data_IF_514445180774
#
_entry.id   IF_514445180774
#
_cell.length_a   1.000
_cell.length_b   1.000
_cell.length_c   1.000
_cell.angle_alpha   90.00
_cell.angle_beta   90.00
_cell.angle_gamma   90.00
#
_symmetry.space_group_name_H-M   'P 1'
#
loop_
_entity.id
_entity.type
_entity.pdbx_description
1 polymer ?
#
# COMPACT_ATOMS: atom_id res chain seq x y z
N UNK A 1 13.54 -0.72 -26.62
CA UNK A 1 13.10 0.09 -26.54
C UNK A 1 13.67 1.49 -25.77
N UNK A 2 13.21 1.78 -24.68
CA UNK A 2 13.51 2.34 -23.95
C UNK A 2 14.89 2.67 -23.45
N UNK A 3 15.72 1.79 -23.60
CA UNK A 3 17.37 1.30 -23.17
C UNK A 3 17.50 2.37 -24.01
N UNK A 4 17.56 2.41 -25.65
CA UNK A 4 18.06 3.34 -26.74
C UNK A 4 17.65 4.52 -26.67
N UNK A 5 16.36 4.56 -25.90
CA UNK A 5 15.88 6.38 -25.72
C UNK A 5 17.04 7.03 -24.79
N UNK A 6 16.80 6.30 -23.95
CA UNK A 6 17.79 6.57 -22.34
C UNK A 6 19.60 6.66 -23.01
N UNK A 7 19.68 5.97 -23.78
CA UNK A 7 21.41 6.12 -24.74
C UNK A 7 21.56 7.27 -25.25
N UNK A 8 21.04 7.63 -26.26
CA UNK A 8 21.40 9.16 -27.03
C UNK A 8 21.07 10.16 -26.21
N UNK A 9 20.64 10.55 -24.90
CA UNK A 9 21.23 11.43 -24.29
C UNK A 9 22.48 11.94 -23.54
N UNK A 10 22.64 10.49 -23.14
CA UNK A 10 24.14 10.40 -22.32
C UNK A 10 25.09 10.15 -23.21
N UNK A 11 24.90 10.38 -24.44
CA UNK A 11 25.71 10.08 -25.34
C UNK A 11 26.15 11.41 -25.78
N UNK A 12 25.31 12.11 -26.31
CA UNK A 12 24.98 13.31 -26.59
C UNK A 12 26.45 14.31 -25.22
N UNK A 13 25.05 14.14 -23.68
CA UNK A 13 25.91 14.59 -22.83
C UNK A 13 27.61 14.61 -22.96
N UNK A 14 28.11 13.60 -23.28
CA UNK A 14 29.41 13.19 -23.30
C UNK A 14 30.34 13.28 -24.36
N UNK A 15 29.88 13.24 -26.02
CA UNK A 15 30.49 13.68 -26.85
C UNK A 15 30.48 15.09 -27.22
N UNK A 16 29.68 15.89 -26.55
CA UNK A 16 29.66 17.53 -26.86
C UNK A 16 30.77 18.02 -26.21
N UNK A 17 31.07 17.84 -24.86
CA UNK A 17 32.51 18.29 -24.36
C UNK A 17 33.95 17.63 -24.83
N UNK A 18 33.45 16.35 -24.97
CA UNK A 18 34.84 15.98 -25.69
C UNK A 18 35.05 16.34 -27.00
N UNK A 19 34.39 16.61 -28.16
CA UNK A 19 34.52 17.22 -29.22
C UNK A 19 35.00 18.90 -28.93
N UNK A 20 34.37 19.47 -27.95
CA UNK A 20 35.69 21.17 -27.45
C UNK A 20 36.73 20.59 -27.62
N UNK A 21 37.08 19.78 -26.88
CA UNK A 21 38.46 19.19 -25.82
C UNK A 21 39.50 19.34 -26.81
N UNK A 22 39.14 18.46 -27.97
CA UNK A 22 40.03 17.45 -28.79
C UNK A 22 40.29 18.82 -29.80
N UNK A 23 39.34 19.53 -30.25
CA UNK A 23 39.23 20.39 -31.16
C UNK A 23 40.00 21.82 -30.90
N UNK A 24 40.08 22.03 -29.50
CA UNK A 24 40.48 23.25 -28.96
C UNK A 24 41.70 23.27 -27.81
N UNK A 25 42.56 22.42 -28.41
CA UNK A 25 43.35 21.99 -27.12
C UNK A 25 44.82 22.71 -25.96
N UNK A 26 43.77 23.97 -26.09
CA UNK A 26 44.49 24.92 -24.69
C UNK A 26 43.10 25.75 -24.64
N UNK A 27 42.73 25.77 -23.49
CA UNK A 27 41.55 26.40 -22.77
C UNK A 27 41.75 28.05 -22.50
N UNK A 28 41.33 28.62 -23.82
CA UNK A 28 41.51 30.02 -23.61
C UNK A 28 40.25 30.59 -23.25
N UNK A 29 40.21 31.99 -22.39
CA UNK A 29 38.89 32.40 -22.11
C UNK A 29 37.78 32.30 -23.12
N UNK A 30 38.12 31.99 -24.25
CA UNK A 30 36.87 32.30 -25.44
C UNK A 30 36.18 30.33 -25.31
N UNK A 31 36.78 29.92 -25.13
CA UNK A 31 36.32 28.42 -24.62
C UNK A 31 35.94 28.09 -23.45
N UNK A 32 36.05 29.12 -22.58
CA UNK A 32 34.97 28.76 -21.24
C UNK A 32 33.61 28.99 -21.45
N UNK A 33 33.93 30.59 -22.34
CA UNK A 33 32.42 30.56 -22.71
C UNK A 33 31.56 29.68 -23.67
N UNK A 34 32.18 29.46 -24.60
CA UNK A 34 31.52 28.24 -25.41
C UNK A 34 31.05 26.91 -24.49
N UNK A 35 31.72 26.38 -23.36
CA UNK A 35 31.58 25.19 -22.53
C UNK A 35 30.38 25.53 -21.47
N UNK A 36 31.05 26.83 -20.88
CA UNK A 36 29.24 27.55 -20.14
C UNK A 36 28.43 27.38 -20.99
N UNK A 37 28.22 28.01 -22.55
CA UNK A 37 26.98 27.76 -23.45
C UNK A 37 26.80 26.36 -23.36
N UNK A 38 27.40 25.63 -23.59
CA UNK A 38 27.08 24.11 -23.74
C UNK A 38 26.57 23.18 -22.46
N UNK A 39 27.07 24.04 -21.30
CA UNK A 39 26.26 23.19 -20.24
C UNK A 39 25.03 24.05 -19.77
N UNK A 40 25.04 25.23 -20.53
CA UNK A 40 23.35 25.41 -20.24
C UNK A 40 22.30 24.99 -21.33
N UNK A 41 23.16 24.54 -22.34
CA UNK A 41 22.02 24.00 -23.55
C UNK A 41 21.52 22.52 -22.85
N UNK A 42 22.50 21.71 -22.41
CA UNK A 42 22.20 20.47 -21.56
C UNK A 42 20.96 20.73 -20.67
N UNK A 43 21.50 21.83 -19.44
CA UNK A 43 20.93 21.68 -18.43
C UNK A 43 19.11 22.43 -19.23
N UNK A 44 19.28 22.95 -20.21
CA UNK A 44 17.40 23.53 -20.43
C UNK A 44 16.75 22.00 -21.41
N UNK A 45 17.57 21.54 -22.25
CA UNK A 45 17.68 19.76 -22.78
C UNK A 45 16.87 19.24 -21.66
N UNK A 46 17.96 19.15 -20.18
CA UNK A 46 17.67 18.24 -19.29
C UNK A 46 16.24 18.77 -18.60
N UNK A 47 15.82 20.24 -18.61
CA UNK A 47 14.65 20.41 -17.63
C UNK A 47 13.77 20.41 -18.73
N UNK A 48 13.89 20.02 -20.22
CA UNK A 48 12.79 20.17 -21.08
C UNK A 48 12.35 18.84 -21.17
N UNK A 49 13.16 17.67 -21.02
CA UNK A 49 12.83 16.47 -21.01
C UNK A 49 12.33 15.65 -20.13
N UNK A 50 12.80 16.36 -18.65
CA UNK A 50 11.58 15.60 -17.61
C UNK A 50 9.97 15.36 -17.48
N UNK A 51 9.44 16.43 -18.03
CA UNK A 51 7.99 15.71 -18.51
C UNK A 51 7.87 14.70 -19.57
N UNK A 52 8.79 13.96 -19.87
CA UNK A 52 8.74 13.40 -20.91
C UNK A 52 8.92 12.04 -19.93
N UNK A 53 9.84 12.15 -19.04
CA UNK A 53 10.23 10.77 -18.59
C UNK A 53 9.04 10.31 -17.00
N UNK A 54 8.61 11.42 -16.85
CA UNK A 54 7.39 11.24 -15.31
C UNK A 54 5.95 10.25 -16.61
N UNK A 55 6.01 9.48 -16.01
CA UNK A 55 5.73 8.50 -16.33
C UNK A 55 4.43 8.08 -15.36
N UNK A 56 3.44 8.29 -14.97
CA UNK A 56 2.64 8.47 -13.98
C UNK A 56 1.76 9.23 -13.50
N UNK A 57 0.32 9.35 -13.47
CA UNK A 57 -0.48 10.44 -13.25
C UNK A 57 -1.09 10.85 -11.58
N UNK A 58 -0.14 10.60 -10.69
CA UNK A 58 -0.37 11.12 -9.13
C UNK A 58 0.68 11.21 -8.70
N UNK A 59 0.09 12.95 -8.09
CA UNK A 59 0.94 13.58 -7.09
C UNK A 59 0.33 13.03 -5.79
N UNK A 60 1.49 12.00 -5.08
CA UNK A 60 0.34 11.86 -3.72
C UNK A 60 1.27 13.02 -2.81
N UNK A 61 0.55 13.44 -1.93
CA UNK A 61 0.86 14.23 -0.56
C UNK A 61 1.53 13.10 0.66
N UNK A 62 2.41 13.32 1.40
CA UNK A 62 2.80 13.18 2.16
C UNK A 62 2.33 13.40 3.09
N UNK A 63 1.73 12.06 3.74
CA UNK A 63 0.66 12.26 4.93
C UNK A 63 1.58 11.53 6.37
N UNK A 64 0.99 12.82 7.35
CA UNK A 64 1.30 12.21 8.40
C UNK A 64 1.35 11.10 8.81
N UNK A 65 2.28 10.74 9.36
CA UNK A 65 1.84 9.17 9.74
C UNK A 65 1.45 9.28 11.43
N UNK A 66 0.09 8.98 11.17
CA UNK A 66 -0.72 8.70 12.58
C UNK A 66 0.11 7.37 12.87
N UNK A 67 1.01 7.01 13.66
CA UNK A 67 1.36 5.83 13.87
C UNK A 67 0.37 5.18 14.66
N UNK A 68 -0.51 5.65 15.44
CA UNK A 68 -1.59 4.92 16.63
C UNK A 68 -2.83 4.49 15.74
N UNK A 69 -3.41 5.52 14.94
CA UNK A 69 -5.03 5.01 14.41
C UNK A 69 -5.53 3.89 13.95
N UNK A 70 -4.37 3.34 13.44
CA UNK A 70 -4.71 1.38 13.02
C UNK A 70 -5.03 0.84 14.36
N UNK A 71 -3.76 1.11 15.72
CA UNK A 71 -3.93 -0.09 17.00
C UNK A 71 -5.23 0.68 17.27
N UNK A 72 -5.81 1.79 17.77
CA UNK A 72 -6.88 2.54 18.20
C UNK A 72 -7.86 1.64 17.47
N UNK A 73 -7.87 1.89 16.14
CA UNK A 73 -9.23 1.02 15.30
C UNK A 73 -9.26 -0.46 15.74
N UNK A 74 -8.12 -1.79 15.87
CA UNK A 74 -8.03 -2.43 16.36
C UNK A 74 -8.55 -2.41 17.83
N UNK A 75 -8.15 -2.06 18.97
CA UNK A 75 -8.79 -1.97 20.17
C UNK A 75 -10.25 -1.26 19.86
N UNK A 76 -10.66 -0.53 19.21
CA UNK A 76 -12.30 0.21 19.29
C UNK A 76 -12.94 -1.37 18.89
N UNK A 77 -12.41 -1.42 17.54
CA UNK A 77 -13.44 -2.82 17.63
C UNK A 77 -13.19 -4.25 18.06
N UNK A 78 -12.16 -4.70 18.70
CA UNK A 78 -11.91 -6.01 20.17
C UNK A 78 -13.06 -5.17 21.02
N UNK A 79 -13.65 -3.78 21.52
CA UNK A 79 -14.93 -3.68 22.44
C UNK A 79 -16.26 -2.95 21.46
N UNK A 80 -15.76 -4.16 19.97
CA UNK A 80 -17.41 -3.58 19.68
C UNK A 80 -18.06 -2.63 18.98
N UNK A 81 -17.19 -1.42 19.26
CA UNK A 81 -16.87 -0.19 18.63
C UNK A 81 -17.10 -0.08 16.67
N UNK A 82 -18.39 -0.52 16.02
CA UNK A 82 -18.02 -0.69 14.82
C UNK A 82 -18.45 0.87 14.15
N UNK A 83 -19.38 1.50 14.76
CA UNK A 83 -19.49 2.95 14.51
C UNK A 83 -18.76 4.03 14.58
N UNK A 84 -17.04 3.62 15.29
CA UNK A 84 -16.16 4.58 15.84
C UNK A 84 -16.12 5.17 14.38
N UNK A 85 -15.78 6.71 14.48
CA UNK A 85 -15.50 7.42 13.29
C UNK A 85 -14.21 7.04 12.70
N UNK A 86 -12.99 6.46 13.41
CA UNK A 86 -11.80 5.96 13.49
C UNK A 86 -11.71 4.54 12.40
N UNK A 87 -13.21 3.97 12.47
CA UNK A 87 -13.50 2.97 11.53
C UNK A 87 -14.30 3.03 10.12
N UNK A 88 -14.71 4.16 9.70
CA UNK A 88 -15.50 4.34 8.22
C UNK A 88 -14.20 4.87 7.57
N UNK A 89 -13.17 5.09 7.54
CA UNK A 89 -11.77 5.63 6.36
C UNK A 89 -11.20 4.28 6.23
N UNK A 90 -11.44 3.08 7.24
CA UNK A 90 -10.39 1.75 6.84
C UNK A 90 -11.67 0.97 6.38
N UNK A 91 -13.39 0.50 6.31
CA UNK A 91 -14.09 -0.31 5.93
C UNK A 91 -14.02 0.07 4.33
N UNK A 92 -13.95 -1.28 3.69
CA UNK A 92 -14.06 -1.57 2.53
C UNK A 92 -15.01 -2.82 1.82
N UNK A 93 -15.12 -2.81 2.80
CA UNK A 93 -16.62 -4.18 2.26
C UNK A 93 -17.20 -4.28 3.72
N UNK A 94 -18.92 -4.46 3.36
CA UNK A 94 -19.58 -4.96 4.31
C UNK A 94 -20.57 -5.83 3.52
N UNK A 95 -20.67 -6.62 4.21
CA UNK A 95 -22.20 -7.94 3.65
C UNK A 95 -22.57 -8.81 4.71
N UNK A 96 -24.05 -8.90 4.17
CA UNK A 96 -24.87 -9.46 5.15
C UNK A 96 -25.03 -11.05 3.92
N UNK A 97 -24.56 -12.12 4.67
CA UNK A 97 -24.83 -13.67 4.19
C UNK A 97 -25.94 -14.15 4.73
N UNK A 98 -26.92 -15.12 3.80
CA UNK A 98 -27.36 -16.14 4.77
C UNK A 98 -27.37 -17.18 5.36
N UNK A 99 -27.24 -17.56 6.42
CA UNK A 99 -26.95 -18.57 6.53
C UNK A 99 -27.76 -20.04 6.47
N UNK A 100 -29.14 -19.18 6.37
CA UNK A 100 -30.22 -20.00 6.54
C UNK A 100 -30.52 -20.97 7.86
N UNK A 101 -31.38 -21.84 7.94
CA UNK A 101 -31.24 -22.96 9.04
C UNK A 101 -30.60 -23.86 9.81
N UNK A 102 -29.17 -22.99 9.56
CA UNK A 102 -27.97 -23.60 9.68
C UNK A 102 -27.25 -23.18 11.21
N UNK A 103 -27.08 -24.19 12.17
CA UNK A 103 -26.50 -24.05 13.52
C UNK A 103 -24.47 -23.68 13.47
N UNK A 104 -23.96 -24.33 12.31
CA UNK A 104 -22.97 -24.76 12.16
C UNK A 104 -21.88 -23.85 11.15
N UNK A 105 -20.86 -22.55 11.55
CA UNK A 105 -20.57 -22.13 10.32
C UNK A 105 -18.46 -22.83 10.70
N UNK A 106 -18.05 -22.84 9.86
CA UNK A 106 -17.00 -23.35 9.88
C UNK A 106 -16.10 -22.55 9.16
N UNK A 107 -15.12 -21.89 9.94
CA UNK A 107 -13.98 -20.69 8.78
C UNK A 107 -12.93 -21.19 8.35
N UNK A 108 -12.60 -21.46 7.27
CA UNK A 108 -11.30 -22.07 6.21
C UNK A 108 -10.35 -21.01 5.64
N UNK A 109 -9.20 -21.39 5.90
CA UNK A 109 -8.27 -20.25 5.16
C UNK A 109 -7.95 -20.77 3.75
N UNK A 110 -7.84 -20.17 2.67
CA UNK A 110 -7.06 -20.32 1.24
C UNK A 110 -5.91 -20.68 1.83
N UNK A 111 -4.85 -21.47 1.25
CA UNK A 111 -3.53 -20.78 1.26
C UNK A 111 -2.28 -20.90 2.47
N UNK A 112 -1.37 -20.46 2.08
CA UNK A 112 -0.40 -19.65 3.10
C UNK A 112 -0.27 -18.67 3.98
N UNK A 113 -0.86 -18.10 3.28
CA UNK A 113 -0.78 -16.20 3.63
C UNK A 113 -2.03 -15.98 4.82
N UNK A 114 -1.72 -16.60 6.44
CA UNK A 114 -2.63 -16.41 7.20
C UNK A 114 -2.64 -15.13 8.13
N UNK A 115 -1.94 -14.08 7.37
CA UNK A 115 -1.65 -12.56 8.49
C UNK A 115 -2.54 -12.30 8.12
N UNK A 116 -3.71 -12.32 8.44
CA UNK A 116 -5.34 -11.74 8.82
C UNK A 116 -5.75 -11.84 10.50
N UNK A 117 -6.26 -10.61 10.55
CA UNK A 117 -7.07 -11.01 12.38
C UNK A 117 -8.52 -11.40 12.04
N UNK A 118 -8.93 -11.97 12.47
CA UNK A 118 -10.71 -12.03 12.98
C UNK A 118 -11.25 -12.04 14.04
N UNK A 119 -11.69 -11.11 14.42
CA UNK A 119 -12.62 -10.43 15.15
C UNK A 119 -14.45 -11.16 15.24
N UNK A 120 -14.43 -12.07 16.49
CA UNK A 120 -15.59 -12.41 16.25
C UNK A 120 -16.24 -11.59 17.33
N UNK A 121 -17.70 -11.33 16.66
CA UNK A 121 -19.20 -10.73 17.61
C UNK A 121 -20.10 -11.58 17.50
N UNK A 122 -20.79 -11.96 19.07
CA UNK A 122 -21.67 -12.26 18.92
C UNK A 122 -23.22 -11.41 18.95
N UNK A 123 -23.98 -11.48 17.75
CA UNK A 123 -25.13 -10.28 18.06
C UNK A 123 -26.04 -11.15 19.17
N UNK A 124 -27.06 -9.99 19.67
CA UNK A 124 -28.33 -10.63 20.44
C UNK A 124 -29.45 -11.44 20.20
N UNK A 125 -28.86 -11.09 19.26
CA UNK A 125 -30.37 -11.83 18.16
C UNK A 125 -30.78 -12.76 17.26
N UNK A 126 -31.08 -13.95 16.99
CA UNK A 126 -30.85 -15.06 16.17
C UNK A 126 -31.84 -14.38 14.84
N UNK A 127 -31.12 -13.79 14.10
CA UNK A 127 -31.60 -13.47 12.78
C UNK A 127 -30.63 -14.70 11.19
N UNK A 128 -30.46 -15.42 11.72
CA UNK A 128 -30.05 -16.61 10.47
C UNK A 128 -28.97 -15.96 9.77
N UNK A 129 -28.36 -14.86 9.49
CA UNK A 129 -27.56 -14.03 8.96
C UNK A 129 -26.17 -13.18 9.77
N UNK A 130 -25.14 -13.49 9.02
CA UNK A 130 -23.61 -13.34 9.35
C UNK A 130 -23.51 -11.78 8.66
N UNK A 131 -22.70 -11.04 9.47
CA UNK A 131 -22.63 -9.96 9.08
C UNK A 131 -21.00 -9.93 8.67
N UNK A 132 -20.21 -9.29 8.11
CA UNK A 132 -18.85 -9.28 7.63
C UNK A 132 -18.67 -7.91 7.00
N UNK A 133 -17.76 -7.52 7.93
CA UNK A 133 -17.03 -6.18 7.45
C UNK A 133 -15.10 -6.95 7.24
N UNK A 134 -14.90 -5.90 6.71
CA UNK A 134 -13.32 -5.90 5.91
C UNK A 134 -12.76 -4.75 6.38
N UNK A 135 -11.70 -4.15 7.26
CA UNK A 135 -11.22 -3.40 7.18
C UNK A 135 -9.73 -3.33 6.55
N UNK A 136 -9.46 -2.80 5.55
CA UNK A 136 -8.20 -3.07 5.02
C UNK A 136 -7.14 -1.75 5.39
N UNK A 137 -5.85 -2.57 6.42
CA UNK A 137 -4.61 -1.39 6.96
C UNK A 137 -4.12 -0.51 5.49
N UNK A 138 -3.29 0.24 6.24
CA UNK A 138 -2.76 1.18 5.46
C UNK A 138 -1.51 0.98 4.87
N UNK A 139 -1.00 0.91 3.64
CA UNK A 139 0.13 0.51 3.20
C UNK A 139 1.13 2.12 2.94
N UNK A 140 1.72 2.44 3.67
CA UNK A 140 2.73 3.43 3.24
C UNK A 140 3.74 3.36 3.56
N UNK A 141 4.68 4.25 2.19
CA UNK A 141 5.99 3.80 1.57
C UNK A 141 6.49 5.83 1.87
N UNK A 142 7.55 5.20 2.65
CA UNK A 142 8.44 6.77 2.53
C UNK A 142 7.54 8.17 2.90
N UNK A 143 6.49 7.77 4.09
CA UNK A 143 5.55 8.82 4.36
C UNK A 143 4.24 8.98 2.84
N UNK A 144 4.20 8.33 1.82
CA UNK A 144 3.41 8.70 0.74
C UNK A 144 2.56 7.34 0.75
N UNK A 145 1.17 7.66 1.06
CA UNK A 145 0.12 6.42 1.30
C UNK A 145 -0.39 5.79 -0.02
N UNK A 146 -0.13 4.55 0.09
CA UNK A 146 -0.58 3.67 -1.79
C UNK A 146 -1.44 2.74 -1.11
N UNK A 147 -2.29 2.99 0.13
CA UNK A 147 -3.46 1.78 0.40
C UNK A 147 -4.60 1.59 -0.55
N UNK A 148 -4.57 2.49 -2.09
CA UNK A 148 -5.06 2.78 -2.53
C UNK A 148 -4.95 1.35 -4.27
N UNK A 149 -3.95 0.78 -3.54
CA UNK A 149 -3.41 0.14 -4.42
C UNK A 149 -3.24 -1.16 -3.64
N UNK A 150 -3.65 -1.35 -2.45
CA UNK A 150 -3.99 -2.78 -1.78
C UNK A 150 -5.37 -3.44 -2.10
N UNK A 151 -5.42 -4.54 -2.51
CA UNK A 151 -6.63 -5.78 -2.81
C UNK A 151 -6.79 -6.10 -1.85
N UNK A 152 -8.40 -6.07 -1.50
CA UNK A 152 -9.66 -6.83 -0.30
C UNK A 152 -9.54 -8.17 -0.26
N UNK A 153 -8.96 -8.78 0.54
CA UNK A 153 -9.41 -10.24 0.99
C UNK A 153 -10.47 -10.56 -0.11
N UNK A 154 -10.38 -11.58 -0.65
CA UNK A 154 -11.67 -12.32 -1.15
C UNK A 154 -12.42 -13.34 -0.12
N UNK A 155 -13.80 -13.44 0.03
CA UNK A 155 -14.78 -14.20 0.98
C UNK A 155 -15.81 -15.14 0.11
N UNK A 156 -16.01 -16.27 0.72
CA UNK A 156 -17.44 -16.39 0.05
C UNK A 156 -17.87 -17.25 0.90
N UNK A 157 -19.30 -17.65 0.89
CA UNK A 157 -20.27 -18.44 1.98
C UNK A 157 -20.46 -19.51 0.96
N UNK A 158 -19.91 -20.86 1.50
CA UNK A 158 -20.44 -22.05 0.72
C UNK A 158 -21.20 -23.39 1.85
N UNK A 159 -22.17 -24.46 1.45
CA UNK A 159 -22.70 -25.66 2.13
C UNK A 159 -21.53 -26.15 2.11
N UNK A 160 -21.45 -26.93 3.57
CA UNK A 160 -20.42 -27.97 4.25
C UNK A 160 -21.27 -29.19 5.04
N UNK A 161 -20.86 -30.12 5.00
CA UNK A 161 -21.19 -31.67 5.09
C UNK A 161 -22.35 -31.39 6.55
N UNK A 162 -22.08 -30.52 7.53
CA UNK A 162 -22.45 -30.15 8.84
C UNK A 162 -22.82 -29.11 8.81
N UNK A 163 -22.68 -27.88 7.69
CA UNK A 163 -23.71 -26.50 7.86
C UNK A 163 -22.91 -25.37 7.05
N UNK A 164 -22.65 -24.15 6.79
CA UNK A 164 -22.12 -23.48 6.13
C UNK A 164 -20.26 -23.25 6.30
N UNK A 165 -19.69 -23.16 5.47
CA UNK A 165 -18.07 -22.89 5.57
C UNK A 165 -17.99 -20.98 5.06
N UNK A 166 -17.69 -20.33 5.56
CA UNK A 166 -17.00 -19.32 5.24
C UNK A 166 -15.05 -19.15 4.84
N UNK A 167 -15.34 -19.30 3.62
CA UNK A 167 -14.03 -19.80 2.78
C UNK A 167 -13.31 -17.65 2.91
N UNK A 168 -12.07 -17.97 2.81
CA UNK A 168 -11.48 -16.75 2.97
C UNK A 168 -10.34 -17.13 1.57
N UNK A 169 -10.08 -16.48 0.65
CA UNK A 169 -9.35 -16.90 -0.15
C UNK A 169 -7.69 -16.25 0.28
N UNK A 170 -6.41 -17.22 -0.51
CA UNK A 170 -5.55 -16.78 -0.80
C UNK A 170 -5.16 -15.38 -1.39
N UNK A 171 -4.63 -14.37 -0.53
CA UNK A 171 -4.63 -13.16 -0.96
C UNK A 171 -2.82 -12.73 -1.20
N UNK A 172 -1.92 -12.94 -2.32
CA UNK A 172 -0.70 -13.09 -2.83
C UNK A 172 -0.97 -11.61 -3.42
N UNK A 173 -0.56 -10.53 -3.46
CA UNK A 173 -0.48 -9.24 -4.16
C UNK A 173 0.92 -8.74 -4.05
N UNK A 174 1.46 -8.32 -5.31
CA UNK A 174 2.74 -7.52 -5.97
C UNK A 174 2.18 -6.44 -5.93
N UNK A 175 2.70 -5.34 -5.32
CA UNK A 175 2.45 -4.01 -5.71
C UNK A 175 3.99 -3.17 -6.29
N UNK A 176 3.89 -2.84 -7.55
CA UNK A 176 4.93 -2.23 -7.61
C UNK A 176 5.10 -0.59 -8.39
N UNK A 177 6.05 -0.27 -7.74
CA UNK A 177 6.29 0.91 -7.34
C UNK A 177 7.20 1.80 -7.75
N UNK A 178 7.56 2.56 -8.63
CA UNK A 178 8.70 3.55 -9.02
C UNK A 178 8.34 5.04 -8.35
N UNK A 179 9.18 5.28 -7.68
CA UNK A 179 9.17 6.76 -6.76
C UNK A 179 10.17 7.49 -7.31
N UNK A 180 10.02 8.65 -7.62
CA UNK A 180 10.91 9.94 -8.28
C UNK A 180 11.09 10.80 -6.80
N UNK A 181 11.74 10.91 -6.19
CA UNK A 181 12.15 11.30 -5.01
C UNK A 181 13.06 12.44 -5.22
N UNK A 182 12.96 13.91 -4.50
CA UNK A 182 14.17 15.10 -4.62
C UNK A 182 15.24 14.66 -4.68
N UNK A 183 16.16 15.10 -5.33
CA UNK A 183 17.52 14.79 -4.70
C UNK A 183 18.08 15.34 -3.85
N UNK A 184 19.00 14.87 -3.26
CA UNK A 184 20.00 15.45 -1.61
C UNK A 184 20.03 17.21 -1.93
N UNK A 185 20.41 17.97 -2.99
CA UNK A 185 20.54 18.66 -3.15
C UNK A 185 19.65 20.09 -2.99
N UNK A 186 18.42 19.67 -3.54
CA UNK A 186 16.72 19.78 -3.49
C UNK A 186 16.93 19.63 -1.55
N UNK A 187 16.73 18.72 -1.32
CA UNK A 187 16.57 18.28 0.00
C UNK A 187 17.23 19.35 1.31
N UNK A 188 18.26 19.90 0.75
CA UNK A 188 18.52 20.50 1.47
C UNK A 188 18.42 22.01 2.16
N UNK A 189 17.94 22.61 0.95
CA UNK A 189 17.17 23.82 1.24
C UNK A 189 15.60 23.59 1.04
N UNK A 190 15.14 22.69 1.12
CA UNK A 190 13.35 22.99 1.29
C UNK A 190 12.97 22.26 2.82
N UNK A 191 13.98 21.95 3.59
CA UNK A 191 13.62 22.01 5.19
C UNK A 191 12.82 20.28 4.83
N UNK A 192 12.77 19.72 4.01
CA UNK A 192 12.16 18.39 3.90
C UNK A 192 13.25 17.30 4.71
N UNK A 193 13.01 17.57 6.01
CA UNK A 193 13.34 16.36 6.92
C UNK A 193 14.95 15.71 6.76
N UNK A 194 15.75 16.31 7.83
CA UNK A 194 17.23 15.72 7.54
C UNK A 194 17.14 14.27 8.03
N UNK A 195 16.88 13.30 7.43
CA UNK A 195 17.37 12.33 7.77
C UNK A 195 17.91 11.57 6.19
N UNK A 196 19.84 12.15 7.23
CA UNK A 196 20.64 11.57 6.60
C UNK A 196 21.00 10.17 7.04
N UNK A 197 19.95 9.14 5.84
CA UNK A 197 19.67 8.06 7.07
C UNK A 197 18.97 6.99 5.85
N UNK A 198 19.52 5.81 5.00
CA UNK A 198 19.09 5.67 4.06
C UNK A 198 18.38 4.19 4.21
N UNK A 199 16.82 4.28 4.83
CA UNK A 199 16.01 3.70 5.20
C UNK A 199 14.72 3.85 4.31
N UNK A 200 14.62 3.04 3.36
CA UNK A 200 13.09 3.02 2.66
C UNK A 200 12.40 2.35 3.50
N UNK A 201 11.61 3.11 4.41
CA UNK A 201 10.43 2.22 5.34
C UNK A 201 9.60 2.31 4.70
N UNK A 202 9.14 1.01 5.09
CA UNK A 202 7.39 1.01 4.34
C UNK A 202 6.49 0.23 6.33
N UNK A 203 5.49 1.06 6.13
CA UNK A 203 4.55 0.09 7.01
C UNK A 203 3.61 -0.58 6.05
N UNK A 204 3.02 -1.71 6.32
CA UNK A 204 2.01 -2.42 5.54
C UNK A 204 1.13 -3.15 6.63
N UNK A 205 -0.22 -2.79 6.88
CA UNK A 205 -0.87 -3.04 8.04
C UNK A 205 -1.59 -4.35 7.66
N UNK A 206 -1.72 -5.52 8.35
CA UNK A 206 -2.49 -6.26 7.92
C UNK A 206 -4.13 -5.83 7.77
N UNK A 207 -4.82 -7.03 7.07
CA UNK A 207 -6.66 -7.00 6.87
C UNK A 207 -7.00 -6.98 8.51
N UNK A 208 -8.22 -5.91 8.91
CA UNK A 208 -9.25 -6.75 9.61
C UNK A 208 -10.40 -7.39 9.56
N UNK A 209 -10.63 -8.55 9.54
CA UNK A 209 -12.12 -9.27 9.00
C UNK A 209 -12.72 -9.47 10.64
N UNK A 210 -14.07 -8.83 10.42
CA UNK A 210 -15.02 -8.43 11.69
C UNK A 210 -15.78 -9.21 11.87
N UNK A 211 -16.27 -10.11 12.28
CA UNK A 211 -17.67 -11.30 12.22
C UNK A 211 -18.47 -11.27 13.07
N UNK A 212 -19.79 -10.66 12.63
CA UNK A 212 -20.73 -10.46 13.56
C UNK A 212 -22.40 -12.25 13.58
N UNK A 213 -22.15 -12.97 14.25
CA UNK A 213 -22.57 -14.40 13.97
C UNK A 213 -23.56 -13.83 15.09
N UNK A 214 -25.23 -14.93 14.47
CA UNK A 214 -26.00 -15.23 15.48
C UNK A 214 -25.47 -15.97 16.60
N UNK A 215 -26.61 -16.00 18.28
CA UNK A 215 -25.90 -16.10 19.21
C UNK A 215 -25.58 -17.99 19.09
N UNK A 216 -26.62 -18.27 18.72
CA UNK A 216 -26.70 -19.88 18.83
C UNK A 216 -26.37 -20.38 17.62
N UNK A 217 -25.36 -19.99 16.86
CA UNK A 217 -24.03 -20.07 16.02
C UNK A 217 -23.57 -21.05 16.33
N UNK A 218 -23.05 -22.39 16.21
CA UNK A 218 -21.55 -22.68 16.38
C UNK A 218 -20.19 -22.27 15.58
N UNK A 219 -19.25 -22.09 16.10
CA UNK A 219 -18.47 -21.64 14.90
C UNK A 219 -17.16 -22.04 15.15
N UNK A 220 -16.73 -22.92 14.64
CA UNK A 220 -15.90 -24.07 14.56
C UNK A 220 -14.27 -23.29 13.23
N UNK A 221 -13.33 -22.86 13.98
CA UNK A 221 -12.01 -23.24 13.14
C UNK A 221 -10.79 -23.57 13.49
N UNK A 222 -9.78 -24.35 12.22
CA UNK A 222 -9.10 -24.83 12.66
C UNK A 222 -7.64 -24.03 13.36
N UNK A 223 -7.39 -24.21 14.59
CA UNK A 223 -6.32 -23.46 15.03
C UNK A 223 -5.53 -22.93 14.43
N UNK A 224 -4.60 -23.95 13.29
CA UNK A 224 -3.33 -24.15 12.67
C UNK A 224 -3.84 -22.80 11.49
N UNK A 225 -5.29 -22.86 10.68
CA UNK A 225 -5.39 -21.88 9.34
C UNK A 225 -5.97 -20.40 9.80
N UNK A 226 -6.43 -20.46 11.55
CA UNK A 226 -6.60 -19.19 12.32
C UNK A 226 -5.94 -19.31 13.61
N UNK A 227 -4.71 -18.72 13.37
CA UNK A 227 -3.83 -18.75 14.78
C UNK A 227 -4.87 -17.36 15.62
N UNK A 228 -5.13 -16.44 14.92
CA UNK A 228 -5.21 -15.24 15.89
C UNK A 228 -7.07 -14.53 15.14
N UNK A 229 -8.06 -15.49 15.92
CA UNK A 229 -9.61 -15.77 16.15
C UNK A 229 -9.48 -14.91 17.97
N UNK A 230 -10.22 -14.00 17.57
CA UNK A 230 -10.30 -12.62 18.75
C UNK A 230 -11.73 -12.48 19.33
N UNK A 231 -12.23 -13.03 20.66
CA UNK A 231 -13.70 -12.58 20.82
C UNK A 231 -13.61 -11.33 21.03
N UNK A 232 -14.95 -10.28 20.88
CA UNK A 232 -15.12 -9.09 21.22
C UNK A 232 -15.66 -9.14 22.72
N UNK A 233 -15.31 -8.42 23.30
CA UNK A 233 -15.59 -8.44 24.60
C UNK A 233 -16.75 -7.40 24.70
N UNK A 234 -17.79 -7.16 25.03
CA UNK A 234 -19.32 -6.18 25.59
C UNK A 234 -19.19 -6.38 26.99
#
# INVERSE_FOLDING_TARGET
MILTTMLIPFLLLLLIPLGFVLKFGKVTRKVTHWLLFSYIGILILAAASIPFITVSDQTLEKVELDSDAWGSLFDDLRVGQLDSPLAQPFLVKQSELDLGQKDLLQLISEGEDRSFNVLLERKEENDNKLEVFLFQGKFIMNGYDFSFKLEPRHYALHDHTDGKALRFAALNQTIKLALTLPEFTIRQFTEEEKWVGSEHWHRADNQIIYLRVPHDLEVIADEDDFPFIEYVQK
#
